data_IF_005190941696
#
_entry.id   IF_005190941696
#
_cell.length_a   1.000
_cell.length_b   1.000
_cell.length_c   1.000
_cell.angle_alpha   90.00
_cell.angle_beta   90.00
_cell.angle_gamma   90.00
#
_symmetry.space_group_name_H-M   'P 1'
#
loop_
_entity.id
_entity.type
_entity.pdbx_description
1 polymer ?
#
# COMPACT_ATOMS: atom_id res chain seq x y z
N UNK A 1 -1.76 -17.64 -18.27
CA UNK A 1 -2.45 -16.97 -16.38
C UNK A 1 -1.37 -17.39 -15.64
N UNK A 2 -0.97 -15.74 -15.29
CA UNK A 2 -0.04 -15.06 -14.42
C UNK A 2 -0.74 -14.45 -12.70
N UNK A 3 -0.16 -15.11 -11.46
CA UNK A 3 -0.52 -14.43 -10.40
C UNK A 3 0.76 -13.85 -9.45
N UNK A 4 0.51 -13.38 -9.19
CA UNK A 4 1.85 -12.85 -8.09
C UNK A 4 1.31 -11.82 -6.57
N UNK A 5 2.02 -11.86 -5.86
CA UNK A 5 1.87 -11.16 -4.46
C UNK A 5 2.15 -9.79 -4.68
N UNK A 6 1.77 -8.74 -4.80
CA UNK A 6 1.90 -7.14 -4.41
C UNK A 6 3.36 -6.99 -3.61
N UNK A 7 4.57 -6.40 -4.12
CA UNK A 7 5.34 -6.17 -3.25
C UNK A 7 5.64 -5.30 -2.00
N UNK A 8 4.12 -5.12 -1.46
CA UNK A 8 4.51 -4.03 -0.52
C UNK A 8 5.33 -4.04 0.62
N UNK A 9 5.25 -2.39 1.21
CA UNK A 9 5.80 -2.38 2.33
C UNK A 9 5.39 -3.23 3.62
N UNK A 10 3.91 -3.60 3.55
CA UNK A 10 3.10 -4.22 4.38
C UNK A 10 3.77 -5.51 4.31
N UNK A 11 3.43 -6.52 2.70
CA UNK A 11 4.16 -7.79 2.15
C UNK A 11 5.54 -7.87 2.93
N UNK A 12 6.56 -6.97 2.73
CA UNK A 12 7.96 -6.81 2.60
C UNK A 12 8.44 -7.14 4.51
N UNK A 13 7.60 -6.07 5.10
CA UNK A 13 7.89 -6.43 6.57
C UNK A 13 7.48 -7.65 6.90
N UNK A 14 6.05 -7.95 6.87
CA UNK A 14 4.90 -8.86 7.32
C UNK A 14 6.02 -10.02 7.30
N UNK A 15 7.16 -10.57 5.93
CA UNK A 15 7.67 -11.75 5.44
C UNK A 15 9.33 -11.26 6.63
N UNK A 16 9.95 -10.22 6.59
CA UNK A 16 10.87 -10.26 7.62
C UNK A 16 10.41 -10.51 8.60
N UNK A 17 9.73 -10.04 9.58
CA UNK A 17 8.93 -10.12 10.62
C UNK A 17 8.26 -11.26 11.17
N UNK A 18 7.95 -12.30 10.31
CA UNK A 18 6.75 -13.69 10.49
C UNK A 18 5.43 -13.09 11.30
N UNK A 19 5.12 -11.86 11.07
CA UNK A 19 4.16 -11.32 11.75
C UNK A 19 3.35 -10.11 11.12
N UNK A 20 2.09 -9.78 11.33
CA UNK A 20 1.31 -8.76 10.63
C UNK A 20 1.76 -7.40 11.73
N UNK A 21 2.55 -6.63 10.91
CA UNK A 21 3.43 -5.40 11.92
C UNK A 21 2.82 -3.80 11.14
N UNK A 22 1.75 -4.37 10.23
CA UNK A 22 0.74 -2.53 10.23
C UNK A 22 -0.14 -3.68 10.47
N UNK A 23 -1.09 -2.44 10.67
CA UNK A 23 -2.86 -2.70 11.28
C UNK A 23 -3.62 -3.25 10.26
N UNK A 24 -4.36 -4.32 9.46
CA UNK A 24 -5.45 -4.36 8.92
C UNK A 24 -6.30 -4.51 9.23
N UNK A 25 -7.72 -4.45 8.15
CA UNK A 25 -9.08 -4.75 8.56
C UNK A 25 -9.61 -5.97 9.62
N UNK A 26 -9.87 -5.76 10.89
CA UNK A 26 -9.91 -6.45 11.49
C UNK A 26 -9.18 -7.69 12.33
N UNK A 27 -6.98 -7.11 11.45
CA UNK A 27 -6.68 -7.50 12.23
C UNK A 27 -5.23 -6.93 12.93
N UNK A 28 -4.83 -6.51 14.04
CA UNK A 28 -4.30 -6.13 14.88
C UNK A 28 -2.49 -6.02 14.32
N UNK A 29 -1.97 -5.20 14.05
CA UNK A 29 -0.70 -4.71 14.21
C UNK A 29 0.36 -5.55 15.50
N UNK A 30 1.45 -6.21 15.29
CA UNK A 30 2.24 -6.76 16.27
C UNK A 30 3.94 -5.44 16.54
N UNK A 31 4.09 -4.96 17.22
CA UNK A 31 5.69 -4.33 16.97
C UNK A 31 6.70 -5.18 16.09
N UNK A 32 7.13 -4.30 14.92
CA UNK A 32 8.27 -4.70 14.03
C UNK A 32 9.33 -4.87 14.64
N UNK A 33 9.83 -6.47 14.89
CA UNK A 33 11.46 -6.33 15.54
C UNK A 33 12.30 -5.46 14.92
N UNK A 34 12.46 -4.82 13.87
CA UNK A 34 13.53 -4.00 13.10
C UNK A 34 13.12 -2.34 13.73
N UNK A 35 12.59 -1.99 14.36
CA UNK A 35 12.20 -0.76 14.99
C UNK A 35 12.63 -0.75 16.27
N UNK A 36 13.23 0.57 16.35
CA UNK A 36 13.91 0.82 18.07
C UNK A 36 12.76 0.93 19.42
N UNK A 37 13.11 0.50 20.73
CA UNK A 37 11.95 0.44 21.59
C UNK A 37 11.43 1.57 21.97
N UNK A 38 11.40 2.87 21.28
CA UNK A 38 10.83 4.52 21.27
C UNK A 38 9.28 3.90 20.38
N UNK A 39 9.78 3.43 19.18
CA UNK A 39 9.11 3.19 18.28
C UNK A 39 8.19 1.92 18.46
N UNK A 40 8.37 0.82 19.14
CA UNK A 40 7.63 0.15 19.83
C UNK A 40 6.40 0.80 21.09
N UNK A 41 7.30 1.58 21.25
CA UNK A 41 6.48 2.31 22.74
C UNK A 41 4.91 2.85 22.23
N UNK A 42 5.26 3.98 21.28
CA UNK A 42 4.67 4.64 20.44
C UNK A 42 3.45 4.66 19.42
N UNK A 43 3.95 2.85 19.01
CA UNK A 43 2.68 2.29 18.00
C UNK A 43 1.65 2.10 19.12
N UNK A 44 2.07 1.62 20.30
CA UNK A 44 0.62 0.75 21.06
C UNK A 44 0.23 2.11 21.64
N UNK A 45 0.13 3.54 21.34
CA UNK A 45 -0.58 4.67 21.75
C UNK A 45 -1.64 5.11 20.64
N UNK A 46 -0.87 5.64 19.76
CA UNK A 46 -0.94 6.34 18.36
C UNK A 46 -0.99 5.01 17.39
N UNK A 47 -1.81 4.90 16.32
CA UNK A 47 -1.51 4.33 14.89
C UNK A 47 -1.04 5.19 14.00
N UNK A 48 0.68 4.56 13.73
CA UNK A 48 1.79 5.91 13.03
C UNK A 48 1.32 5.35 12.21
N UNK A 49 1.19 4.46 11.02
CA UNK A 49 1.49 3.92 9.96
C UNK A 49 0.41 3.14 9.06
N UNK A 50 -0.32 3.75 8.00
CA UNK A 50 -1.08 2.94 7.81
C UNK A 50 -0.95 2.05 6.31
N UNK A 51 -1.66 1.59 6.54
CA UNK A 51 -1.27 0.18 6.01
C UNK A 51 -1.06 0.43 4.09
N UNK A 52 0.21 -0.28 3.26
CA UNK A 52 0.02 0.15 1.93
C UNK A 52 -0.42 -1.04 1.23
N UNK A 53 -0.93 -2.26 1.59
CA UNK A 53 -2.10 -3.58 1.19
C UNK A 53 -3.22 -2.91 0.68
N UNK A 54 -2.86 -3.33 -1.08
CA UNK A 54 -3.90 -2.63 -1.84
C UNK A 54 -4.94 -4.11 -2.47
N UNK A 55 -5.30 -4.68 -1.76
CA UNK A 55 -5.92 -5.28 -1.70
C UNK A 55 -7.16 -5.51 -2.32
N UNK A 56 -8.34 -4.66 -2.08
CA UNK A 56 -9.30 -4.22 -1.92
C UNK A 56 -9.76 -4.31 -3.96
N UNK A 57 -9.43 -3.40 -4.69
CA UNK A 57 -9.31 -3.43 -5.81
C UNK A 57 -8.19 -3.22 -6.69
N UNK A 58 -8.43 -3.32 -8.17
CA UNK A 58 -7.80 -3.02 -9.24
C UNK A 58 -8.43 -2.06 -10.46
N UNK A 59 -7.91 -1.33 -11.08
CA UNK A 59 -8.47 -0.56 -12.23
C UNK A 59 -7.28 0.18 -12.80
N UNK A 60 -7.74 0.33 -14.12
CA UNK A 60 -6.86 1.59 -14.90
C UNK A 60 -7.33 2.56 -15.56
N UNK A 61 -6.62 3.65 -15.60
CA UNK A 61 -6.89 4.98 -15.57
C UNK A 61 -5.73 5.43 -16.99
N UNK A 62 -6.29 6.42 -17.87
CA UNK A 62 -5.37 6.60 -19.08
C UNK A 62 -4.40 5.59 -19.25
N UNK A 63 -4.35 4.38 -20.21
CA UNK A 63 -3.25 2.91 -19.93
C UNK A 63 -2.68 2.55 -19.02
N UNK A 64 -2.70 3.15 -17.80
CA UNK A 64 -1.76 2.88 -16.59
C UNK A 64 -3.03 2.19 -15.48
N UNK A 65 -1.85 0.87 -15.03
CA UNK A 65 -3.29 0.59 -14.12
C UNK A 65 -2.59 0.39 -12.47
N UNK A 66 -3.63 0.30 -12.05
CA UNK A 66 -3.70 0.51 -10.34
C UNK A 66 -4.22 -0.50 -9.58
N UNK A 67 -3.85 -0.76 -8.23
CA UNK A 67 -4.28 -1.23 -7.36
C UNK A 67 -4.65 -0.19 -6.17
N UNK A 68 -5.78 -0.53 -5.40
CA UNK A 68 -6.09 0.58 -3.88
C UNK A 68 -6.73 -0.51 -3.28
N UNK A 69 -6.89 0.12 -1.92
CA UNK A 69 -8.35 -0.59 -0.57
C UNK A 69 -8.23 0.80 -0.11
N UNK A 70 -8.91 0.31 1.09
CA UNK A 70 -9.32 1.63 1.83
C UNK A 70 -8.22 2.89 2.70
N UNK A 71 -7.40 2.46 2.16
CA UNK A 71 -5.74 3.20 2.44
C UNK A 71 -5.68 4.48 1.66
N UNK A 72 -4.76 5.76 1.98
CA UNK A 72 -4.59 6.55 1.11
C UNK A 72 -3.42 6.35 -0.09
N UNK A 73 -2.72 5.02 0.37
CA UNK A 73 -1.84 4.36 -0.66
C UNK A 73 -2.63 3.46 -1.42
N UNK A 74 -1.85 3.84 -3.11
CA UNK A 74 -2.48 3.38 -4.34
C UNK A 74 -0.76 2.63 -4.91
N UNK A 75 -1.71 1.60 -5.15
CA UNK A 75 0.06 1.29 -6.17
C UNK A 75 -0.05 0.91 -7.94
N UNK A 76 1.19 1.85 -8.63
CA UNK A 76 0.75 1.73 -9.89
C UNK A 76 1.45 0.06 -10.21
N UNK A 77 0.42 -0.82 -11.09
CA UNK A 77 1.14 -2.12 -11.30
C UNK A 77 1.42 -1.82 -12.68
N UNK A 78 2.26 -2.61 -13.26
CA UNK A 78 2.83 -3.11 -14.89
C UNK A 78 2.01 -4.64 -14.84
N UNK A 79 1.03 -4.29 -16.01
CA UNK A 79 0.08 -5.69 -16.13
C UNK A 79 0.95 -6.67 -17.03
N UNK A 80 2.19 -7.12 -17.35
CA UNK A 80 2.96 -7.37 -18.22
C UNK A 80 3.47 -8.52 -17.53
N UNK A 81 4.12 -7.29 -16.50
CA UNK A 81 4.50 -8.28 -14.94
C UNK A 81 4.31 -8.69 -13.81
N UNK A 82 3.39 -7.55 -13.63
CA UNK A 82 2.55 -8.20 -12.32
C UNK A 82 3.36 -7.31 -11.16
N UNK A 83 4.49 -6.43 -11.34
CA UNK A 83 5.64 -5.96 -10.50
C UNK A 83 4.77 -4.73 -10.07
N UNK A 84 4.53 -4.32 -9.15
CA UNK A 84 4.98 -2.59 -8.60
C UNK A 84 5.56 -1.93 -8.89
N UNK A 85 5.09 -0.75 -9.95
CA UNK A 85 5.93 0.27 -10.67
C UNK A 85 6.34 1.62 -9.31
N UNK A 86 5.27 1.77 -8.36
CA UNK A 86 5.31 3.19 -7.73
C UNK A 86 4.33 2.95 -6.54
N UNK A 87 4.53 3.41 -5.33
CA UNK A 87 3.29 4.07 -4.53
C UNK A 87 3.51 5.17 -4.77
N UNK A 88 1.93 5.58 -5.15
CA UNK A 88 1.51 6.82 -5.20
C UNK A 88 0.20 7.15 -4.03
N UNK A 89 0.53 8.10 -3.67
CA UNK A 89 -1.18 9.28 -2.89
C UNK A 89 -2.30 8.89 -3.76
N UNK A 90 -3.20 8.90 -3.09
CA UNK A 90 -4.96 8.97 -3.35
C UNK A 90 -5.27 10.20 -3.94
N UNK A 91 -4.24 11.60 -3.20
CA UNK A 91 -3.98 13.02 -3.46
C UNK A 91 -3.59 13.14 -4.99
N UNK A 92 -2.20 12.70 -5.31
CA UNK A 92 -1.30 12.35 -6.10
C UNK A 92 -2.52 11.76 -7.33
N UNK A 93 -3.57 11.23 -7.18
CA UNK A 93 -3.94 10.14 -8.01
C UNK A 93 -5.01 11.60 -8.39
N UNK A 94 -5.50 11.98 -7.67
CA UNK A 94 -7.00 12.75 -7.61
C UNK A 94 -6.32 14.52 -8.41
N UNK A 95 -5.08 14.49 -8.13
CA UNK A 95 -4.45 16.10 -8.94
C UNK A 95 -4.58 15.29 -10.12
N UNK A 96 -4.06 13.43 -10.56
CA UNK A 96 -3.85 13.51 -12.09
C UNK A 96 -4.86 13.05 -12.62
N UNK A 97 -6.20 12.67 -12.07
CA UNK A 97 -7.42 12.56 -12.75
C UNK A 97 -8.23 14.07 -12.86
N UNK A 98 -7.75 15.25 -12.38
CA UNK A 98 -8.23 16.29 -12.52
C UNK A 98 -7.31 17.09 -13.66
N UNK A 99 -5.97 16.77 -13.69
CA UNK A 99 -5.45 17.18 -14.75
C UNK A 99 -5.68 17.00 -16.41
N UNK A 100 -6.21 15.38 -15.91
CA UNK A 100 -6.37 14.26 -17.04
C UNK A 100 -8.05 14.93 -17.80
N UNK A 101 -8.97 14.92 -16.99
CA UNK A 101 -10.21 15.47 -17.15
C UNK A 101 -10.42 16.97 -17.94
N UNK A 102 -9.82 18.02 -17.00
CA UNK A 102 -9.55 19.24 -17.39
C UNK A 102 -8.92 20.48 -18.08
N UNK A 103 -7.58 19.51 -18.32
CA UNK A 103 -6.29 19.96 -18.51
C UNK A 103 -6.12 19.73 -20.43
N UNK A 104 -6.51 18.55 -20.62
CA UNK A 104 -6.80 17.72 -22.10
C UNK A 104 -8.50 17.82 -22.69
#
# INVERSE_FOLDING_TARGET
FQQRILETEAYKRAMVAKKNVYAEFGTRAYPDPTRNVIFKVLTKLVPIDLTDNTVGNSYCLEGECFTSYESCFIHRIDVDSLLPKERVSDFSLFVYILNFVFLR
#
